data_IF_930305238741
#
_entry.id   IF_930305238741
#
_cell.length_a   1.000
_cell.length_b   1.000
_cell.length_c   1.000
_cell.angle_alpha   90.00
_cell.angle_beta   90.00
_cell.angle_gamma   90.00
#
_symmetry.space_group_name_H-M   'P 1'
#
loop_
_entity.id
_entity.type
_entity.pdbx_description
1 polymer ?
#
# COMPACT_ATOMS: atom_id res chain seq x y z
N UNK A 1 -0.15 8.71 18.38
CA UNK A 1 1.16 8.88 17.66
C UNK A 1 1.46 8.25 16.50
N UNK A 2 1.68 6.91 16.84
CA UNK A 2 1.37 6.06 15.17
C UNK A 2 0.75 5.92 14.47
N UNK A 3 -0.54 6.78 14.80
CA UNK A 3 -1.37 6.32 13.81
C UNK A 3 -1.19 7.88 12.49
N UNK A 4 -0.87 8.72 13.01
CA UNK A 4 -0.84 9.90 12.45
C UNK A 4 0.35 9.32 11.44
N UNK A 5 1.87 8.81 11.85
CA UNK A 5 2.99 8.69 11.15
C UNK A 5 2.30 7.51 10.11
N UNK A 6 1.53 6.40 10.23
CA UNK A 6 1.06 5.61 9.21
C UNK A 6 0.63 6.04 8.36
N UNK A 7 -0.30 7.11 8.45
CA UNK A 7 -1.55 7.75 7.76
C UNK A 7 -0.46 8.85 6.78
N UNK A 8 0.48 9.53 7.27
CA UNK A 8 1.36 9.98 6.25
C UNK A 8 2.30 9.08 5.55
N UNK A 9 2.96 8.43 6.44
CA UNK A 9 3.89 7.57 5.21
C UNK A 9 2.56 7.04 4.00
N UNK A 10 1.84 6.23 4.30
CA UNK A 10 0.68 5.78 3.55
C UNK A 10 0.60 6.99 2.29
N UNK A 11 0.39 7.71 2.72
CA UNK A 11 0.28 8.93 1.75
C UNK A 11 0.72 9.33 0.75
N UNK A 12 2.83 9.30 1.16
CA UNK A 12 3.54 9.31 0.77
C UNK A 12 4.33 7.97 -0.20
N UNK A 13 3.91 6.57 -0.04
CA UNK A 13 4.10 6.01 -0.97
C UNK A 13 2.52 5.92 -1.95
N UNK A 14 1.79 6.14 -1.44
CA UNK A 14 0.71 5.95 -2.87
C UNK A 14 0.84 7.33 -4.10
N UNK A 15 1.49 8.42 -3.35
CA UNK A 15 1.90 9.00 -4.83
C UNK A 15 3.16 8.90 -4.89
N UNK A 16 3.93 7.71 -4.36
CA UNK A 16 4.93 7.41 -5.07
C UNK A 16 4.96 5.79 -6.09
N UNK A 17 4.02 5.55 -5.96
CA UNK A 17 3.22 4.51 -6.83
C UNK A 17 2.61 4.87 -8.13
N UNK A 18 2.73 6.55 -8.19
CA UNK A 18 2.02 7.10 -9.37
C UNK A 18 3.29 7.02 -10.62
N UNK A 19 4.82 7.14 -9.56
CA UNK A 19 6.19 6.98 -10.56
C UNK A 19 6.19 5.52 -11.25
N UNK A 20 5.54 4.50 -11.41
CA UNK A 20 5.61 3.42 -11.46
C UNK A 20 6.93 2.42 -11.25
N UNK A 21 7.11 2.62 -9.77
CA UNK A 21 8.64 2.19 -9.73
C UNK A 21 9.50 1.17 -9.95
N UNK A 22 10.20 0.76 -9.79
CA UNK A 22 10.77 -0.46 -10.18
C UNK A 22 10.66 -2.12 -9.28
N UNK A 23 10.85 -3.03 -9.54
CA UNK A 23 9.81 -4.24 -8.50
C UNK A 23 10.13 -4.16 -7.46
N UNK A 24 12.33 -3.94 -6.92
CA UNK A 24 12.55 -4.31 -5.97
C UNK A 24 11.89 -3.20 -4.69
N UNK A 25 11.65 -2.11 -4.90
CA UNK A 25 11.14 -0.48 -4.73
C UNK A 25 9.72 -1.39 -4.27
N UNK A 26 9.13 -1.54 -5.56
CA UNK A 26 7.52 -1.41 -5.77
C UNK A 26 7.17 -2.47 -4.63
N UNK A 27 7.82 -3.41 -3.98
CA UNK A 27 7.32 -4.79 -3.27
C UNK A 27 7.87 -4.33 -1.69
N UNK A 28 9.21 -3.67 -1.77
CA UNK A 28 9.35 -3.31 -0.47
C UNK A 28 8.47 -2.11 0.05
N UNK A 29 8.07 -1.62 -0.71
CA UNK A 29 6.59 0.14 -0.38
C UNK A 29 5.40 -0.41 -0.28
N UNK A 30 5.07 -1.85 -0.88
CA UNK A 30 3.96 -3.12 -0.87
C UNK A 30 3.94 -3.04 0.33
N UNK A 31 4.97 -3.81 0.64
CA UNK A 31 5.41 -4.55 2.20
C UNK A 31 5.40 -3.39 2.81
N UNK A 32 5.57 -2.27 3.32
CA UNK A 32 4.99 -1.09 3.98
C UNK A 32 4.08 -1.02 4.45
N UNK A 33 3.09 -1.13 3.07
CA UNK A 33 1.42 -0.40 3.05
C UNK A 33 0.96 -1.68 3.89
N UNK A 34 1.11 -2.77 3.48
CA UNK A 34 0.72 -3.78 4.11
C UNK A 34 0.57 -4.18 5.95
N UNK A 35 1.58 -4.07 6.27
CA UNK A 35 1.79 -3.19 8.02
C UNK A 35 0.94 -2.24 8.36
N UNK A 36 1.25 -1.08 7.24
CA UNK A 36 0.04 -0.07 7.92
C UNK A 36 -1.18 0.09 8.06
N UNK A 37 -1.91 -0.71 6.97
CA UNK A 37 -2.92 -1.21 7.51
C UNK A 37 -3.21 -2.04 8.60
N UNK A 38 -2.04 -3.06 9.37
CA UNK A 38 -2.59 -3.50 10.35
C UNK A 38 -2.24 -2.25 11.69
N UNK A 39 -1.70 -1.49 11.44
CA UNK A 39 -1.46 -0.51 12.72
C UNK A 39 -2.17 0.74 12.68
N UNK A 40 -2.72 0.81 11.67
CA UNK A 40 -4.12 1.87 11.87
C UNK A 40 -5.30 1.12 10.73
N UNK A 41 -5.55 0.83 11.46
CA UNK A 41 -6.81 -0.31 10.36
C UNK A 41 -7.71 0.57 9.92
N UNK A 42 -8.42 1.49 10.47
CA UNK A 42 -9.35 2.58 9.48
C UNK A 42 -8.84 3.45 8.52
N UNK A 43 -8.07 4.31 8.95
CA UNK A 43 -7.73 5.18 8.33
C UNK A 43 -6.65 4.90 7.00
N UNK A 44 -6.06 4.18 7.25
CA UNK A 44 -5.20 3.98 6.13
C UNK A 44 -6.04 2.96 5.12
N UNK A 45 -6.67 2.01 5.00
CA UNK A 45 -7.67 1.40 4.20
C UNK A 45 -8.38 2.61 3.75
N UNK A 46 -8.84 3.29 4.60
CA UNK A 46 -10.00 4.51 3.65
C UNK A 46 -9.34 5.03 2.83
N UNK A 47 -7.96 6.14 3.23
CA UNK A 47 -6.77 6.64 2.18
C UNK A 47 -6.58 5.87 1.28
N UNK A 48 -6.00 4.51 1.15
CA UNK A 48 -6.11 3.72 -0.07
C UNK A 48 -7.15 3.48 -1.16
N UNK A 49 -8.32 3.36 -0.53
CA UNK A 49 -9.69 3.60 -1.23
C UNK A 49 -9.81 4.99 -1.94
N UNK A 50 -9.43 6.03 -1.38
CA UNK A 50 -9.89 7.52 -1.60
C UNK A 50 -8.86 8.17 -2.59
N UNK A 51 -7.48 7.81 -2.66
CA UNK A 51 -6.28 8.24 -2.88
C UNK A 51 -5.66 7.61 -4.33
N UNK A 52 -5.66 5.68 -4.30
CA UNK A 52 -5.16 5.50 -5.16
C UNK A 52 -3.73 5.65 -4.70
N UNK A 53 -3.05 4.81 -6.29
CA UNK A 53 -3.32 3.96 -7.41
C UNK A 53 -4.03 2.35 -6.36
N UNK A 54 -5.04 1.79 -7.03
CA UNK A 54 -5.89 0.67 -6.64
C UNK A 54 -4.07 -0.40 -6.75
N UNK A 55 -4.52 -1.06 -5.72
CA UNK A 55 -3.29 -1.93 -5.24
C UNK A 55 -3.50 -2.75 -6.53
N UNK A 56 -4.45 -3.67 -7.51
CA UNK A 56 -4.22 -4.33 -8.85
C UNK A 56 -3.51 -3.65 -9.98
N UNK A 57 -3.22 -2.09 -9.66
CA UNK A 57 -2.70 -1.71 -10.85
C UNK A 57 -1.24 -2.52 -11.04
N UNK A 58 -0.41 -3.23 -9.84
CA UNK A 58 0.72 -3.79 -10.24
C UNK A 58 0.46 -5.50 -10.27
N UNK A 59 -0.48 -5.54 -9.83
CA UNK A 59 -0.43 -7.06 -10.27
C UNK A 59 -0.13 -7.81 -11.62
N UNK A 60 0.92 -8.51 -11.32
CA UNK A 60 1.35 -9.59 -12.64
C UNK A 60 2.70 -8.51 -12.79
N UNK A 61 3.08 -7.57 -11.63
CA UNK A 61 5.27 -7.15 -11.81
C UNK A 61 5.83 -8.33 -11.54
N UNK A 62 5.51 -9.03 -10.40
CA UNK A 62 6.12 -10.31 -10.06
C UNK A 62 5.44 -11.33 -8.99
N UNK A 63 5.70 -12.33 -8.56
CA UNK A 63 4.82 -13.21 -7.34
C UNK A 63 4.30 -12.50 -6.41
N UNK A 64 5.76 -11.90 -5.68
CA UNK A 64 5.97 -11.41 -4.32
C UNK A 64 5.29 -10.16 -4.23
N UNK A 65 4.99 -9.06 -5.52
CA UNK A 65 3.98 -7.73 -5.10
C UNK A 65 2.86 -8.60 -4.77
N UNK A 66 2.05 -9.39 -6.29
CA UNK A 66 0.90 -9.98 -5.91
C UNK A 66 0.77 -10.92 -4.61
N UNK A 67 1.74 -11.36 -3.59
CA UNK A 67 1.21 -12.00 -2.44
C UNK A 67 0.84 -10.29 -1.43
N UNK A 68 1.64 -9.09 -1.73
CA UNK A 68 1.31 -8.15 -0.75
C UNK A 68 0.08 -7.06 -1.56
N UNK A 69 -0.47 -7.35 -2.36
CA UNK A 69 -1.98 -6.82 -3.28
C UNK A 69 -2.83 -7.43 -2.37
N UNK A 70 -3.04 -8.75 -2.14
CA UNK A 70 -3.86 -9.83 -1.62
C UNK A 70 -3.71 -9.56 -0.52
N UNK A 71 -2.49 -9.21 0.70
CA UNK A 71 -2.60 -8.87 1.96
C UNK A 71 -3.44 -7.56 2.11
N UNK A 72 -3.15 -6.75 0.93
CA UNK A 72 -3.85 -5.30 1.42
C UNK A 72 -4.93 -5.17 1.06
N UNK A 73 -5.59 -5.97 0.11
CA UNK A 73 -6.92 -6.32 -0.18
C UNK A 73 -7.75 -6.73 0.79
N UNK A 74 -7.53 -7.83 1.70
CA UNK A 74 -7.83 -8.39 2.54
C UNK A 74 -8.40 -7.45 3.81
N UNK A 75 -7.53 -6.37 3.63
CA UNK A 75 -8.06 -4.96 4.97
C UNK A 75 -8.81 -4.02 4.15
N UNK A 76 -8.99 -4.19 2.61
CA UNK A 76 -9.87 -3.32 2.21
C UNK A 76 -11.50 -3.49 1.74
N UNK A 77 -11.49 -4.70 2.22
CA UNK A 77 -13.00 -5.49 2.29
C UNK A 77 -13.54 -4.96 3.62
#
# INVERSE_FOLDING_TARGET
>A
VFDDVAVELTMALLQYFNGNPPEDELYACMKALSRFTQISGQEVPQLIQMIGPEPNKFRGVSQRVDEMIDLVNKKLR
#
